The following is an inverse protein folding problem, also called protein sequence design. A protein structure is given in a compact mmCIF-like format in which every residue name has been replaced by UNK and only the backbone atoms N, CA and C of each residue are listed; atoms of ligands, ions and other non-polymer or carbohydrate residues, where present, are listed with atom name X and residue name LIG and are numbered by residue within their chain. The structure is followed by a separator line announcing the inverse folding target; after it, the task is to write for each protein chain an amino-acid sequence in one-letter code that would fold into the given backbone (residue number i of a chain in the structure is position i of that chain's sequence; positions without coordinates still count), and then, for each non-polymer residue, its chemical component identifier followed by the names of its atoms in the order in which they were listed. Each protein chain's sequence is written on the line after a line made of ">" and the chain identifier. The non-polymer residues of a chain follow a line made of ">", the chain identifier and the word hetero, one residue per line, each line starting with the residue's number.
data_IF_052867852477
#
_entry.id   IF_052867852477
#
_cell.length_a   1.000
_cell.length_b   1.000
_cell.length_c   1.000
_cell.angle_alpha   90.00
_cell.angle_beta   90.00
_cell.angle_gamma   90.00
#
_symmetry.space_group_name_H-M   'P 1'
#
loop_
_entity.id
_entity.type
_entity.pdbx_description
1 polymer ?
#
# COMPACT_ATOMS: atom_id res chain seq x y z
N UNK A 1 9.37 3.23 -12.33
CA UNK A 1 8.14 3.61 -12.80
C UNK A 1 8.20 4.78 -13.31
N UNK A 2 7.57 5.33 -14.42
CA UNK A 2 7.72 6.97 -14.93
C UNK A 2 6.63 7.81 -13.62
N UNK A 3 7.42 8.81 -13.73
CA UNK A 3 6.51 9.91 -12.45
C UNK A 3 4.83 10.11 -13.03
N UNK A 4 4.82 10.07 -14.12
CA UNK A 4 3.05 10.44 -14.68
C UNK A 4 2.40 9.21 -14.22
N UNK A 5 2.21 7.95 -14.14
CA UNK A 5 1.87 6.73 -13.28
C UNK A 5 1.95 7.40 -11.55
N UNK A 6 3.01 8.24 -10.91
CA UNK A 6 2.65 8.59 -9.54
C UNK A 6 2.00 9.30 -9.76
N UNK A 7 1.98 10.53 -10.37
CA UNK A 7 1.42 11.42 -10.29
C UNK A 7 -0.34 11.34 -10.54
N UNK A 8 -0.91 10.64 -11.41
CA UNK A 8 -1.95 9.74 -11.97
C UNK A 8 -2.72 9.06 -10.86
N UNK A 9 -1.72 8.18 -9.49
CA UNK A 9 -1.66 7.48 -8.67
C UNK A 9 -2.29 8.33 -7.73
N UNK A 10 -1.46 9.21 -7.29
CA UNK A 10 -1.98 9.38 -6.47
C UNK A 10 -3.17 10.85 -6.22
N UNK A 11 -3.74 11.51 -7.70
CA UNK A 11 -4.67 11.92 -7.86
C UNK A 11 -5.83 11.15 -8.04
N UNK A 12 -5.63 9.66 -8.44
CA UNK A 12 -6.65 8.40 -8.33
C UNK A 12 -7.23 7.99 -7.26
N UNK A 13 -6.33 8.10 -5.99
CA UNK A 13 -6.43 6.97 -5.05
C UNK A 13 -6.78 8.06 -3.86
N UNK A 14 -6.23 9.41 -3.74
CA UNK A 14 -7.70 10.38 -3.21
C UNK A 14 -9.07 10.22 -3.54
N UNK A 15 -9.00 10.39 -5.03
CA UNK A 15 -10.92 10.32 -4.64
C UNK A 15 -11.30 8.71 -5.26
N UNK A 16 -10.67 7.68 -5.00
CA UNK A 16 -10.75 6.40 -4.56
C UNK A 16 -11.34 5.95 -3.59
N UNK A 17 -10.52 6.67 -2.73
CA UNK A 17 -10.57 6.34 -1.09
C UNK A 17 -12.05 6.83 -0.62
N UNK A 18 -12.21 8.40 -1.26
CA UNK A 18 -13.77 8.40 -0.84
C UNK A 18 -14.82 7.60 -1.16
N UNK A 19 -14.65 7.31 -2.80
CA UNK A 19 -15.31 6.18 -3.21
C UNK A 19 -15.91 5.11 -2.32
N UNK A 20 -14.93 3.90 -2.28
CA UNK A 20 -14.50 2.90 -1.39
C UNK A 20 -14.91 3.36 0.31
N UNK A 21 -14.69 4.34 0.41
CA UNK A 21 -15.22 4.90 2.08
C UNK A 21 -16.75 4.65 2.31
N UNK A 22 -16.98 5.45 1.44
CA UNK A 22 -18.43 5.50 1.30
C UNK A 22 -19.54 4.15 1.08
N UNK A 23 -18.64 3.29 0.17
CA UNK A 23 -19.25 2.01 -0.18
C UNK A 23 -19.38 1.04 1.33
N UNK A 24 -17.66 1.25 2.10
CA UNK A 24 -17.40 0.15 2.79
C UNK A 24 -17.92 0.89 4.33
N UNK A 25 -18.03 2.00 4.53
CA UNK A 25 -18.21 2.39 6.14
C UNK A 25 -19.24 3.72 5.46
N UNK A 26 -20.51 3.84 5.13
CA UNK A 26 -21.30 4.76 5.25
C UNK A 26 -21.26 5.58 6.01
N UNK A 27 -21.02 7.09 6.26
CA UNK A 27 -20.97 7.72 7.68
C UNK A 27 -22.67 8.56 7.14
N UNK A 28 -22.90 8.88 8.70
CA UNK A 28 -24.07 9.75 8.22
C UNK A 28 -23.45 11.51 8.74
N UNK A 29 -24.02 12.43 7.84
CA UNK A 29 -23.90 13.77 7.99
C UNK A 29 -23.76 14.03 9.59
N UNK A 30 -25.18 13.84 10.24
CA UNK A 30 -25.01 13.53 12.16
C UNK A 30 -23.93 12.62 12.71
N UNK A 31 -23.14 11.97 11.99
CA UNK A 31 -22.10 11.17 12.85
C UNK A 31 -21.11 12.10 13.01
N UNK A 32 -20.55 13.10 11.88
CA UNK A 32 -19.55 13.88 11.53
C UNK A 32 -18.92 14.69 12.86
N UNK A 33 -17.60 14.06 13.71
CA UNK A 33 -17.47 15.03 15.10
C UNK A 33 -17.14 16.48 14.75
N UNK A 34 -17.47 17.26 15.42
CA UNK A 34 -16.78 18.77 15.29
C UNK A 34 -15.32 18.38 15.53
N UNK A 35 -14.78 18.88 13.93
CA UNK A 35 -13.50 19.10 13.89
C UNK A 35 -12.85 20.26 14.26
N UNK A 36 -12.36 19.92 15.62
CA UNK A 36 -11.48 21.40 16.19
C UNK A 36 -9.69 21.46 15.99
N UNK A 37 -9.39 22.27 15.20
CA UNK A 37 -8.34 22.72 14.89
C UNK A 37 -7.58 22.85 16.65
N UNK A 38 -7.05 21.98 17.32
CA UNK A 38 -6.17 21.96 17.88
C UNK A 38 -4.60 22.32 17.74
N UNK A 39 -4.16 23.41 18.28
CA UNK A 39 -3.06 23.99 18.26
C UNK A 39 -1.98 22.81 18.70
N UNK A 40 -1.48 22.09 18.12
CA UNK A 40 -0.05 21.18 18.82
C UNK A 40 0.91 21.71 18.97
N UNK A 41 1.08 22.64 19.10
CA UNK A 41 2.29 23.76 19.46
C UNK A 41 2.22 24.67 19.71
N UNK A 42 1.59 25.38 20.81
CA UNK A 42 1.10 26.36 21.03
C UNK A 42 2.69 27.11 22.28
N UNK A 43 3.17 26.13 22.72
CA UNK A 43 4.24 26.99 23.56
C UNK A 43 5.94 26.82 22.63
N UNK A 44 6.12 26.39 21.93
CA UNK A 44 7.32 25.84 21.63
C UNK A 44 7.82 26.21 20.52
N UNK A 45 9.16 26.68 20.56
CA UNK A 45 10.06 27.92 19.83
C UNK A 45 10.34 26.85 18.59
N UNK A 46 10.55 27.84 17.01
CA UNK A 46 10.43 27.06 16.23
C UNK A 46 11.99 25.93 15.74
N UNK A 47 12.99 26.17 16.73
CA UNK A 47 14.38 25.39 16.66
C UNK A 47 13.84 24.03 17.35
N UNK A 48 13.13 24.64 18.48
CA UNK A 48 12.85 23.03 19.48
C UNK A 48 11.46 22.12 18.97
N UNK A 49 10.86 22.62 18.12
CA UNK A 49 9.61 22.18 16.79
C UNK A 49 10.71 21.57 16.26
N UNK A 50 11.75 22.41 15.81
CA UNK A 50 12.36 21.35 14.02
C UNK A 50 13.12 20.12 15.06
N UNK A 51 13.91 20.72 15.82
CA UNK A 51 14.26 19.04 16.40
C UNK A 51 13.61 17.75 16.76
N UNK A 52 12.39 18.59 17.15
CA UNK A 52 11.21 16.76 18.25
C UNK A 52 11.11 16.43 16.51
N UNK A 53 10.80 17.41 15.26
CA UNK A 53 10.55 16.84 14.22
C UNK A 53 11.55 15.84 12.99
N UNK A 54 12.28 16.30 13.10
CA UNK A 54 13.92 15.41 13.30
C UNK A 54 14.22 14.16 13.65
N UNK A 55 13.65 14.67 14.81
CA UNK A 55 14.30 13.32 15.94
C UNK A 55 12.74 11.96 15.36
N UNK A 56 11.81 12.47 15.61
CA UNK A 56 10.71 11.59 14.75
C UNK A 56 10.69 11.57 13.25
N UNK A 57 11.25 11.79 12.54
CA UNK A 57 11.24 11.39 11.24
C UNK A 57 12.37 10.00 11.10
N UNK A 58 13.56 10.65 11.84
CA UNK A 58 14.44 9.69 12.28
C UNK A 58 14.08 8.19 12.51
N UNK A 59 13.39 8.18 14.15
CA UNK A 59 12.48 7.18 14.26
C UNK A 59 12.29 6.64 13.37
N UNK A 60 11.11 6.67 12.74
CA UNK A 60 10.04 6.20 12.14
C UNK A 60 11.04 5.86 10.19
N UNK A 61 12.37 6.26 10.43
CA UNK A 61 12.71 5.90 9.29
C UNK A 61 13.58 4.32 9.85
N UNK A 62 13.87 4.55 10.88
CA UNK A 62 14.72 3.59 11.18
C UNK A 62 13.12 2.13 11.84
N UNK A 63 12.12 2.59 12.27
CA UNK A 63 11.19 1.51 11.99
C UNK A 63 10.64 0.97 10.68
N UNK A 64 10.26 1.75 9.46
CA UNK A 64 10.34 1.52 8.23
C UNK A 64 11.70 0.49 7.79
N UNK A 65 12.53 0.63 8.23
CA UNK A 65 14.25 0.11 7.94
C UNK A 65 14.01 -1.25 8.36
N UNK A 66 13.95 -1.56 9.85
CA UNK A 66 13.64 -2.52 10.34
C UNK A 66 12.58 -3.48 9.97
N UNK A 67 11.27 -2.88 9.60
CA UNK A 67 10.57 -3.50 9.12
C UNK A 67 10.52 -4.30 7.20
N UNK A 68 11.51 -3.49 6.92
CA UNK A 68 11.46 -4.22 5.56
C UNK A 68 12.71 -5.12 6.08
N UNK A 69 13.53 -5.10 6.97
CA UNK A 69 14.71 -5.89 6.65
C UNK A 69 13.75 -7.54 7.22
N UNK A 70 12.68 -7.45 8.42
CA UNK A 70 11.76 -8.21 8.53
C UNK A 70 11.33 -9.16 7.88
N UNK A 71 10.30 -7.91 6.66
CA UNK A 71 9.69 -8.67 5.93
C UNK A 71 10.02 -8.99 4.94
N UNK A 72 11.27 -8.61 4.18
CA UNK A 72 11.96 -8.92 3.32
C UNK A 72 12.52 -10.69 3.60
N UNK A 73 12.95 -10.96 4.92
CA UNK A 73 13.28 -12.20 5.53
C UNK A 73 12.07 -13.25 5.78
N UNK A 74 11.28 -12.84 6.10
CA UNK A 74 10.00 -13.76 6.72
C UNK A 74 9.30 -13.84 5.03
N UNK A 75 9.39 -13.24 4.19
CA UNK A 75 9.08 -13.60 2.27
C UNK A 75 10.28 -14.58 1.93
N UNK A 76 11.24 -14.30 2.10
CA UNK A 76 12.75 -15.30 1.82
C UNK A 76 12.34 -16.47 2.49
N UNK A 77 11.89 -16.49 4.05
CA UNK A 77 11.78 -17.90 4.43
C UNK A 77 10.57 -18.65 4.02
N UNK A 78 9.79 -17.90 3.75
CA UNK A 78 8.19 -18.56 3.21
C UNK A 78 8.39 -19.25 2.18
N UNK A 79 8.80 -18.64 0.95
CA UNK A 79 9.02 -18.50 -0.49
C UNK A 79 10.16 -19.70 -0.44
N UNK A 80 11.34 -19.87 0.43
CA UNK A 80 11.73 -21.61 0.51
C UNK A 80 11.25 -22.43 0.92
N UNK A 81 10.09 -22.57 1.59
CA UNK A 81 9.12 -23.42 1.97
C UNK A 81 8.53 -23.83 1.12
N UNK A 82 7.51 -22.70 0.40
CA UNK A 82 6.84 -23.16 -0.86
C UNK A 82 7.65 -23.32 -1.66
N UNK A 83 8.53 -23.38 -2.38
CA UNK A 83 9.54 -24.09 -3.28
C UNK A 83 9.94 -25.06 -3.06
N UNK A 84 10.17 -25.38 -2.00
CA UNK A 84 10.75 -26.46 -1.34
C UNK A 84 9.55 -27.99 -1.47
N UNK A 85 7.91 -27.27 -0.82
CA UNK A 85 6.70 -28.34 -0.86
C UNK A 85 5.93 -27.63 -2.07
N UNK A 86 5.77 -27.33 -3.12
CA UNK A 86 4.63 -27.06 -4.02
C UNK A 86 5.75 -26.83 -5.32
N UNK A 87 6.94 -26.53 -5.66
CA UNK A 87 7.77 -26.24 -6.60
C UNK A 87 7.28 -24.70 -7.00
N UNK A 88 7.24 -23.76 -6.64
CA UNK A 88 6.51 -23.05 -6.46
C UNK A 88 6.53 -21.89 -5.56
N UNK A 89 7.02 -20.63 -5.75
CA UNK A 89 6.99 -19.49 -4.98
C UNK A 89 5.64 -19.21 -4.07
N UNK A 90 5.79 -18.76 -2.86
CA UNK A 90 4.44 -18.04 -2.28
C UNK A 90 3.96 -17.14 -3.26
N UNK A 91 4.61 -15.92 -3.84
CA UNK A 91 3.86 -14.79 -4.53
C UNK A 91 3.60 -15.32 -5.80
N UNK A 92 4.20 -16.43 -6.63
CA UNK A 92 3.43 -17.25 -7.95
C UNK A 92 2.12 -17.85 -7.41
N UNK A 93 2.07 -18.59 -6.25
CA UNK A 93 0.90 -18.94 -5.86
C UNK A 93 -0.40 -18.12 -5.71
N UNK A 94 -0.07 -16.62 -5.01
CA UNK A 94 -0.57 -15.96 -4.73
C UNK A 94 -1.50 -15.14 -6.24
N UNK A 95 -0.26 -14.92 -6.92
CA UNK A 95 -0.44 -14.69 -8.52
C UNK A 95 -1.64 -15.35 -9.13
N UNK A 96 -1.85 -16.82 -9.02
CA UNK A 96 -3.08 -16.71 -9.38
C UNK A 96 -4.39 -16.48 -9.04
N UNK A 97 -4.53 -16.07 -7.68
CA UNK A 97 -5.73 -15.57 -7.08
C UNK A 97 -5.40 -13.91 -7.36
N UNK A 98 -4.71 -13.41 -7.79
CA UNK A 98 -4.74 -12.12 -8.12
C UNK A 98 -4.73 -12.16 -9.63
N UNK A 99 -4.91 -13.51 -10.70
CA UNK A 99 -4.65 -13.23 -11.62
C UNK A 99 -5.98 -12.04 -12.46
N UNK A 100 -7.52 -13.04 -11.97
CA UNK A 100 -8.69 -12.65 -12.13
C UNK A 100 -8.43 -11.10 -11.93
N UNK A 101 -8.13 -10.46 -10.78
CA UNK A 101 -8.34 -9.54 -10.57
C UNK A 101 -7.65 -8.20 -10.97
N UNK A 102 -6.33 -8.76 -11.63
CA UNK A 102 -5.55 -8.15 -12.55
C UNK A 102 -6.37 -8.19 -13.64
N UNK A 103 -6.87 -8.96 -14.79
CA UNK A 103 -7.35 -8.93 -15.44
C UNK A 103 -8.56 -8.46 -15.56
N UNK A 104 -9.25 -8.16 -14.35
CA UNK A 104 -10.39 -7.28 -14.29
C UNK A 104 -10.54 -5.90 -14.62
N UNK A 105 -9.24 -5.18 -13.93
CA UNK A 105 -8.37 -3.82 -13.67
C UNK A 105 -8.03 -3.55 -15.07
N UNK A 106 -8.58 -4.59 -16.60
CA UNK A 106 -8.09 -3.93 -17.37
C UNK A 106 -6.23 -4.48 -17.98
N UNK A 107 -5.67 -4.99 -17.21
CA UNK A 107 -4.34 -5.87 -17.82
C UNK A 107 -4.41 -6.74 -18.16
N UNK A 108 -3.93 -6.94 -19.80
CA UNK A 108 -3.86 -8.00 -20.63
C UNK A 108 -3.86 -9.21 -20.31
N UNK A 109 -4.41 -10.07 -20.72
CA UNK A 109 -4.73 -11.94 -20.05
C UNK A 109 -3.16 -12.77 -20.26
N UNK A 110 -2.42 -12.10 -21.36
CA UNK A 110 -1.06 -12.56 -21.15
C UNK A 110 -0.16 -11.82 -20.14
N UNK A 111 -0.38 -10.55 -19.65
CA UNK A 111 0.32 -10.06 -18.54
C UNK A 111 0.15 -10.30 -17.21
N UNK A 112 -1.59 -10.51 -17.34
CA UNK A 112 -2.62 -10.51 -15.83
C UNK A 112 -1.76 -11.69 -14.76
N UNK A 113 -1.44 -12.78 -15.12
CA UNK A 113 -0.62 -13.95 -14.41
C UNK A 113 0.63 -13.60 -13.44
N UNK A 114 1.54 -12.68 -14.34
CA UNK A 114 3.15 -12.25 -14.15
C UNK A 114 2.59 -10.75 -12.97
N UNK A 115 1.14 -9.79 -13.46
CA UNK A 115 0.94 -8.81 -12.77
C UNK A 115 0.31 -9.47 -11.50
N UNK A 116 -0.36 -10.45 -11.46
CA UNK A 116 -0.90 -10.73 -10.37
C UNK A 116 0.10 -10.98 -9.30
N UNK A 117 1.50 -11.50 -9.46
CA UNK A 117 2.49 -12.38 -8.61
C UNK A 117 2.66 -10.77 -8.44
N UNK A 118 3.26 -9.72 -8.81
CA UNK A 118 3.63 -8.58 -8.58
C UNK A 118 2.41 -7.87 -7.18
N UNK A 119 1.64 -7.84 -7.56
CA UNK A 119 0.07 -7.62 -6.87
C UNK A 119 0.38 -8.38 -5.57
N UNK A 120 0.20 -9.57 -5.53
CA UNK A 120 0.30 -10.09 -4.31
C UNK A 120 1.76 -10.00 -3.48
N UNK A 121 2.84 -9.84 -4.40
CA UNK A 121 3.83 -9.37 -3.50
C UNK A 121 3.98 -8.01 -2.92
N UNK A 122 3.41 -6.87 -3.31
CA UNK A 122 3.09 -5.69 -2.79
C UNK A 122 1.91 -5.83 -1.56
N UNK A 123 1.07 -6.69 -1.82
CA UNK A 123 0.53 -6.71 -0.47
C UNK A 123 1.26 -7.65 0.47
N UNK A 124 1.40 -8.82 0.44
CA UNK A 124 2.30 -9.77 1.48
C UNK A 124 3.74 -9.08 2.05
N UNK A 125 4.31 -7.66 1.27
CA UNK A 125 6.02 -7.45 1.29
C UNK A 125 5.16 -6.00 1.50
N UNK A 126 5.21 -5.75 0.67
CA UNK A 126 4.89 -4.01 0.22
C UNK A 126 5.63 -3.49 -1.34
N UNK A 127 4.84 -1.86 -0.86
CA UNK A 127 5.03 -1.52 -2.54
C UNK A 127 6.98 -1.25 -3.33
N UNK A 128 7.55 -0.97 -2.32
CA UNK A 128 9.01 -0.91 -2.77
C UNK A 128 9.72 -2.65 -3.49
N UNK A 129 9.45 -3.29 -2.49
CA UNK A 129 9.74 -4.51 -2.99
C UNK A 129 9.16 -5.12 -4.33
N UNK A 130 7.35 -4.76 -4.31
CA UNK A 130 6.70 -4.82 -5.27
C UNK A 130 7.48 -3.98 -6.55
N UNK A 131 7.81 -2.83 -6.27
CA UNK A 131 8.37 -2.23 -7.94
C UNK A 131 9.83 -2.26 -7.89
N UNK A 132 10.56 -2.89 -7.14
CA UNK A 132 11.78 -3.57 -7.18
C UNK A 132 11.59 -5.19 -8.75
N UNK A 133 10.64 -5.76 -8.29
CA UNK A 133 10.06 -6.88 -8.66
C UNK A 133 9.85 -6.81 -10.21
N UNK A 134 9.01 -5.69 -10.17
CA UNK A 134 8.38 -4.87 -11.98
C UNK A 134 9.70 -4.55 -12.50
N UNK A 135 10.95 -3.36 -11.96
CA UNK A 135 11.75 -3.33 -12.59
C UNK A 135 12.23 -3.86 -13.43
N UNK A 136 13.00 -5.20 -12.61
CA UNK A 136 13.38 -6.48 -13.56
C UNK A 136 12.63 -6.97 -15.09
N UNK A 137 11.10 -6.72 -14.51
CA UNK A 137 10.18 -7.50 -15.59
C UNK A 137 9.63 -6.66 -16.59
N UNK A 138 9.77 -5.22 -16.49
CA UNK A 138 8.89 -4.11 -17.07
C UNK A 138 9.30 -4.19 -18.71
N UNK A 139 10.09 -4.65 -19.52
CA UNK A 139 10.72 -5.11 -20.35
C UNK A 139 9.43 -6.16 -21.00
N UNK A 140 9.03 -6.91 -20.42
CA UNK A 140 8.12 -8.31 -20.70
C UNK A 140 6.82 -7.99 -20.69
N UNK A 141 6.25 -6.76 -20.24
CA UNK A 141 5.00 -6.32 -20.12
C UNK A 141 4.79 -5.40 -21.40
N UNK A 142 3.23 -5.65 -21.70
CA UNK A 142 2.77 -4.38 -22.70
C UNK A 142 2.68 -3.07 -22.04
N UNK A 143 2.86 -2.28 -22.50
CA UNK A 143 2.56 -0.70 -22.51
C UNK A 143 1.49 -0.48 -21.02
N UNK A 144 0.23 -1.30 -21.67
CA UNK A 144 -0.72 -1.20 -21.00
C UNK A 144 -1.07 -1.67 -19.90
N UNK A 145 -0.25 -2.97 -19.42
CA UNK A 145 -0.15 -3.80 -18.16
C UNK A 145 1.00 -3.12 -17.43
N UNK A 146 2.12 -2.34 -18.08
CA UNK A 146 3.00 -2.13 -17.43
C UNK A 146 2.06 -0.26 -16.01
N UNK A 147 1.87 -0.04 -17.71
CA UNK A 147 0.90 1.16 -16.40
C UNK A 147 -0.14 1.71 -15.78
N UNK A 148 -0.81 0.27 -15.89
CA UNK A 148 -2.22 -0.19 -14.97
C UNK A 148 -1.24 -0.51 -13.74
N UNK A 149 -0.54 -1.64 -13.50
CA UNK A 149 0.26 -2.14 -12.66
C UNK A 149 1.05 -0.95 -11.99
N UNK A 150 1.95 -0.24 -12.63
CA UNK A 150 2.40 1.30 -12.27
C UNK A 150 1.82 1.80 -11.02
N UNK A 151 0.46 2.12 -11.10
CA UNK A 151 -0.76 2.74 -10.71
C UNK A 151 -1.16 2.22 -9.63
N UNK A 152 -1.28 0.74 -9.67
CA UNK A 152 -2.08 0.14 -8.80
C UNK A 152 -0.60 0.04 -7.33
N UNK A 153 1.18 -0.16 -7.66
CA UNK A 153 1.92 -0.44 -6.79
C UNK A 153 1.90 1.46 -5.87
N UNK A 154 1.22 2.30 -6.25
CA UNK A 154 1.49 3.58 -6.07
C UNK A 154 0.69 4.16 -4.47
N UNK A 155 0.15 3.17 -3.72
CA UNK A 155 0.02 3.24 -3.01
C UNK A 155 0.14 2.48 -1.35
N UNK A 156 0.22 2.70 0.33
CA UNK A 156 -0.22 2.13 1.27
C UNK A 156 -0.56 1.08 1.49
N UNK A 157 -0.84 0.05 0.54
CA UNK A 157 -1.96 -1.39 0.67
C UNK A 157 -1.31 -2.61 1.24
N UNK A 158 -0.18 -2.85 2.35
CA UNK A 158 0.29 -3.76 2.48
C UNK A 158 -0.07 -4.35 3.93
N UNK A 159 0.73 -5.22 4.16
CA UNK A 159 0.51 -5.81 5.77
C UNK A 159 1.68 -5.22 6.77
N UNK A 160 2.92 -4.54 6.21
CA UNK A 160 3.45 -4.38 7.06
C UNK A 160 2.72 -2.47 7.47
N UNK A 161 2.16 -1.94 6.74
CA UNK A 161 1.65 -0.23 6.58
C UNK A 161 0.58 -0.63 7.72
N UNK A 162 0.22 -1.69 7.93
CA UNK A 162 -0.69 -2.21 9.34
C UNK A 162 0.13 -1.38 10.73
N UNK A 163 1.38 -1.88 10.79
CA UNK A 163 2.49 -1.83 11.98
C UNK A 163 2.44 -0.37 11.47
N UNK A 164 3.43 0.15 11.00
CA UNK A 164 3.47 1.55 10.50
C UNK A 164 2.58 2.90 11.57
N UNK A 165 1.49 2.70 10.51
CA UNK A 165 0.36 3.56 10.80
C UNK A 165 0.22 3.74 12.33
N UNK A 166 -0.33 2.66 12.65
CA UNK A 166 -0.55 2.10 14.09
C UNK A 166 0.55 2.47 14.69
N UNK A 167 1.94 2.40 14.64
CA UNK A 167 2.71 2.73 15.52
C UNK A 167 3.07 4.10 15.32
N UNK A 168 2.78 5.03 14.51
CA UNK A 168 3.22 6.54 14.16
C UNK A 168 1.97 6.87 15.17
N UNK A 169 0.81 6.71 14.81
CA UNK A 169 -0.27 6.80 15.61
C UNK A 169 -0.12 6.76 17.20
N UNK A 170 0.36 5.70 17.33
CA UNK A 170 0.93 5.15 18.95
C UNK A 170 1.48 6.52 19.49
N UNK A 171 2.42 6.45 18.68
CA UNK A 171 3.44 7.23 19.04
C UNK A 171 2.75 9.04 19.36
N UNK A 172 1.70 9.26 19.00
CA UNK A 172 1.14 10.54 19.52
C UNK A 172 -0.10 9.81 20.11
N UNK A 173 -0.62 8.99 20.47
CA UNK A 173 -1.97 9.29 20.69
C UNK A 173 -1.64 7.70 21.19
N UNK A 174 -1.74 6.93 22.39
CA UNK A 174 -1.47 5.56 22.03
C UNK A 174 -3.06 4.62 22.47
N UNK A 175 -4.05 5.67 22.65
CA UNK A 175 -5.41 4.87 22.96
C UNK A 175 -5.91 4.85 21.06
N UNK A 176 -5.78 5.71 20.85
CA UNK A 176 -5.99 5.81 18.89
C UNK A 176 -5.03 5.04 17.84
N UNK A 177 -3.94 4.76 18.18
CA UNK A 177 -3.33 3.57 17.89
C UNK A 177 -3.54 2.39 17.93
N UNK A 178 -3.66 2.12 19.22
CA UNK A 178 -3.94 0.39 19.36
C UNK A 178 -5.57 0.17 18.98
N UNK A 179 -6.42 1.41 18.81
CA UNK A 179 -7.34 1.17 17.65
C UNK A 179 -7.60 1.03 16.56
N UNK A 180 -6.40 1.56 15.66
CA UNK A 180 -6.14 1.24 14.67
C UNK A 180 -5.99 -0.07 14.38
N UNK A 181 -4.65 -0.31 15.09
CA UNK A 181 -4.02 -1.96 15.26
C UNK A 181 -5.18 -2.90 14.99
N UNK A 182 -6.25 -2.51 16.08
CA UNK A 182 -8.08 -3.52 15.58
C UNK A 182 -8.05 -3.94 14.57
N UNK A 183 -8.22 -3.00 13.63
CA UNK A 183 -9.02 -3.04 12.42
C UNK A 183 -8.12 -3.34 10.90
N UNK A 184 -6.51 -3.13 11.41
CA UNK A 184 -5.83 -3.17 10.27
C UNK A 184 -6.01 -3.97 9.39
N UNK A 185 -6.45 -4.93 9.31
CA UNK A 185 -6.66 -5.99 8.24
C UNK A 185 -8.32 -5.24 7.49
N UNK A 186 -9.20 -5.07 8.02
CA UNK A 186 -9.93 -3.65 7.15
C UNK A 186 -9.72 -2.63 6.11
N UNK A 187 -8.40 -2.23 7.24
CA UNK A 187 -7.28 -0.16 6.61
C UNK A 187 -6.76 -1.14 5.10
N UNK A 188 -6.11 -2.72 5.56
CA UNK A 188 -5.46 -2.79 4.06
C UNK A 188 -6.42 -3.57 3.13
N UNK A 189 -7.81 -4.05 3.34
CA UNK A 189 -8.75 -4.40 2.33
C UNK A 189 -9.02 -3.12 1.85
N UNK A 190 -9.55 -2.24 2.19
CA UNK A 190 -9.91 -1.24 1.81
C UNK A 190 -9.35 -0.07 0.97
N UNK A 191 -7.55 -0.53 1.54
CA UNK A 191 -7.11 0.34 0.47
C UNK A 191 -6.19 -0.72 -0.37
N UNK A 192 -6.27 -1.46 -0.49
CA UNK A 192 -6.17 -2.86 -1.57
C UNK A 192 -7.63 -2.20 -2.74
N UNK A 193 -8.73 -2.45 -2.53
CA UNK A 193 -9.60 -1.53 -3.14
C UNK A 193 -9.70 -0.41 -3.91
N UNK A 194 -8.91 0.16 -3.12
CA UNK A 194 -8.50 1.63 -3.42
C UNK A 194 -7.75 1.66 -4.76
N UNK A 195 -6.78 1.20 -4.48
CA UNK A 195 -5.56 0.79 -5.69
C UNK A 195 -5.73 -0.06 -6.83
N UNK A 196 -7.14 -0.57 -6.29
CA UNK A 196 -7.48 -1.93 -7.92
C UNK A 196 -8.87 -0.70 -8.24
N UNK A 197 -9.36 0.45 -7.95
CA UNK A 197 -10.26 1.15 -8.48
C UNK A 197 -9.43 1.95 -9.24
N UNK A 198 -8.25 2.86 -8.52
CA UNK A 198 -7.34 3.65 -9.56
C UNK A 198 -6.54 2.90 -10.56
N UNK A 199 -6.62 1.64 -10.38
CA UNK A 199 -5.63 1.16 -11.53
C UNK A 199 -6.72 0.44 -12.81
N UNK A 200 -7.88 0.61 -12.36
CA UNK A 200 -8.90 0.37 -13.15
C UNK A 200 -9.28 1.53 -14.11
N UNK A 201 -9.53 2.82 -13.08
CA UNK A 201 -9.28 4.29 -14.09
C UNK A 201 -8.65 4.20 -14.72
N UNK A 202 -7.25 4.18 -14.55
CA UNK A 202 -6.30 4.35 -15.31
C UNK A 202 -5.85 3.39 -16.86
N UNK A 203 -6.82 2.30 -16.57
CA UNK A 203 -6.74 1.17 -17.60
C UNK A 203 -7.94 1.83 -18.55
N UNK A 204 -8.73 2.93 -18.24
CA UNK A 204 -9.93 3.13 -19.24
C UNK A 204 -9.60 3.70 -19.78
N UNK A 205 -8.34 5.17 -20.08
CA UNK A 205 -7.09 5.76 -20.85
C UNK A 205 -6.54 5.37 -21.25
N UNK A 206 -5.46 4.22 -20.62
CA UNK A 206 -4.22 3.43 -21.62
C UNK A 206 -4.89 2.29 -22.07
#
# INVERSE_FOLDING_TARGET
>A
IEAKYVVAALVLNLFSTFIILSVINPTRPQDEPEVKLEKLHESQSFFEMLGEYILAGFKVAMIILAMLIGFIAIISAVNALFLTLFGQSFQQLLGYVFYPLAWLIGIPAQDALTAGGIMATKLVANEFVAMIELQKIAATLSPRGLGILSVFLVSFANFASIGIVAGAIKGLNEPQGNAVSRFGLRLVYGATLVSLLSAAFAGLVL
#
